data_IF_188734136099
#
_entry.id   IF_188734136099
#
_cell.length_a   1.000
_cell.length_b   1.000
_cell.length_c   1.000
_cell.angle_alpha   90.00
_cell.angle_beta   90.00
_cell.angle_gamma   90.00
#
_symmetry.space_group_name_H-M   'P 1'
#
loop_
_entity.id
_entity.type
_entity.pdbx_description
1 polymer ?
#
# COMPACT_ATOMS: atom_id res chain seq x y z
N UNK A 1 7.61 20.44 -10.31
CA UNK A 1 8.60 20.06 -8.74
C UNK A 1 9.12 19.19 -9.01
N UNK A 2 10.14 18.72 -8.59
CA UNK A 2 11.03 17.32 -8.35
C UNK A 2 10.02 17.71 -7.04
N UNK A 3 9.52 15.98 -7.18
CA UNK A 3 9.06 16.07 -5.30
C UNK A 3 10.75 15.94 -4.29
N UNK A 4 10.91 16.54 -3.22
CA UNK A 4 11.86 16.41 -2.63
C UNK A 4 11.43 15.30 -1.24
N UNK A 5 11.47 14.16 -1.71
CA UNK A 5 10.99 13.38 -0.76
C UNK A 5 12.07 12.81 0.02
N UNK A 6 12.43 13.83 1.53
CA UNK A 6 13.05 12.95 2.50
C UNK A 6 12.40 11.74 2.96
N UNK A 7 12.06 10.95 2.18
CA UNK A 7 11.54 9.49 2.36
C UNK A 7 12.43 8.88 2.73
N UNK A 8 12.25 7.74 3.60
CA UNK A 8 12.97 6.98 4.17
C UNK A 8 12.90 5.78 2.62
N UNK A 9 14.24 5.51 2.48
CA UNK A 9 14.14 3.95 1.16
C UNK A 9 12.91 3.30 2.47
N UNK A 10 13.02 2.54 3.34
CA UNK A 10 11.92 1.67 3.20
C UNK A 10 10.22 2.23 3.12
N UNK A 11 10.16 3.77 3.30
CA UNK A 11 8.64 4.07 3.30
C UNK A 11 8.29 4.22 1.78
N UNK A 12 9.51 4.37 0.62
CA UNK A 12 9.64 4.87 -0.51
C UNK A 12 9.11 3.64 -1.49
N UNK A 13 9.57 2.16 -0.98
CA UNK A 13 9.24 1.09 -1.41
C UNK A 13 7.92 0.82 -0.67
N UNK A 14 7.58 0.83 0.11
CA UNK A 14 6.26 -0.09 1.24
C UNK A 14 4.79 1.29 -0.59
N UNK A 15 5.73 2.50 0.09
CA UNK A 15 4.75 3.45 -1.30
C UNK A 15 4.70 2.66 -2.63
N UNK A 16 5.57 2.33 -3.26
CA UNK A 16 5.72 1.48 -4.27
C UNK A 16 5.03 0.32 -4.33
N UNK A 17 5.29 -0.40 -3.31
CA UNK A 17 4.31 -1.67 -3.54
C UNK A 17 2.57 -1.37 -3.03
N UNK A 18 2.45 -0.56 -2.42
CA UNK A 18 0.89 -0.09 -2.04
C UNK A 18 0.12 0.54 -3.89
N UNK A 19 0.83 1.00 -4.23
CA UNK A 19 0.67 1.57 -6.13
C UNK A 19 0.22 0.26 -6.62
N UNK A 20 1.23 -0.79 -6.53
CA UNK A 20 1.43 -2.12 -7.22
C UNK A 20 0.06 -2.78 -6.82
N UNK A 21 0.04 -3.29 -5.70
CA UNK A 21 -1.18 -3.98 -5.02
C UNK A 21 -2.62 -3.02 -5.36
N UNK A 22 -2.93 -1.93 -5.14
CA UNK A 22 -4.14 -1.26 -6.05
C UNK A 22 -4.60 -1.15 -7.71
N UNK A 23 -3.20 -0.62 -8.21
CA UNK A 23 -2.93 -1.01 -9.62
C UNK A 23 -3.24 -2.39 -10.13
N UNK A 24 -2.58 -3.19 -9.58
CA UNK A 24 -2.00 -4.64 -10.87
C UNK A 24 -3.02 -5.67 -9.86
N UNK A 25 -3.08 -5.59 -8.52
CA UNK A 25 -3.21 -7.13 -8.24
C UNK A 25 -5.35 -6.64 -7.95
N UNK A 26 -5.50 -5.59 -7.18
CA UNK A 26 -6.85 -4.98 -7.25
C UNK A 26 -7.10 -4.53 -8.48
N UNK A 27 -7.10 -3.97 -8.98
CA UNK A 27 -7.35 -3.33 -10.14
C UNK A 27 -8.40 -1.81 -9.95
N UNK A 28 -8.39 -1.67 -8.47
CA UNK A 28 -9.11 -0.70 -7.82
C UNK A 28 -8.71 1.18 -8.20
N UNK A 29 -9.84 2.03 -8.11
CA UNK A 29 -9.59 3.14 -8.93
C UNK A 29 -8.72 3.84 -6.87
N UNK A 30 -8.84 4.69 -6.89
CA UNK A 30 -8.57 5.55 -5.79
C UNK A 30 -9.38 5.45 -4.82
N UNK A 31 -10.23 6.08 -5.28
CA UNK A 31 -11.54 6.41 -4.22
C UNK A 31 -11.79 4.59 -3.77
N UNK A 32 -12.08 3.89 -4.58
CA UNK A 32 -12.70 2.27 -4.15
C UNK A 32 -11.80 2.04 -2.86
N UNK A 33 -10.37 2.02 -3.38
CA UNK A 33 -10.03 1.67 -2.62
C UNK A 33 -9.87 1.61 -1.45
N UNK A 34 -9.19 3.57 -0.96
CA UNK A 34 -9.51 4.22 -0.02
C UNK A 34 -11.40 3.81 0.67
N UNK A 35 -12.19 3.56 0.23
CA UNK A 35 -13.57 3.01 0.53
C UNK A 35 -13.44 1.55 1.30
N UNK A 36 -12.75 0.98 0.59
CA UNK A 36 -12.07 -0.95 1.19
C UNK A 36 -11.88 -0.29 2.54
N UNK A 37 -11.06 0.85 2.79
CA UNK A 37 -10.31 0.51 3.46
C UNK A 37 -10.25 1.46 4.82
N UNK A 38 -11.95 2.09 4.58
CA UNK A 38 -12.70 3.22 5.61
C UNK A 38 -11.81 4.22 5.86
N UNK A 39 -10.96 4.85 4.60
CA UNK A 39 -9.90 5.87 5.17
C UNK A 39 -10.45 7.26 3.64
N UNK A 40 -10.17 8.54 4.24
CA UNK A 40 -10.12 9.67 3.48
C UNK A 40 -8.97 8.99 2.24
N UNK A 41 -9.72 9.06 0.66
CA UNK A 41 -8.96 9.59 -0.77
C UNK A 41 -7.71 10.40 -0.62
N UNK A 42 -7.69 11.12 -0.22
CA UNK A 42 -6.78 12.50 0.25
C UNK A 42 -5.75 11.82 0.76
N UNK A 43 -5.78 11.02 2.09
CA UNK A 43 -4.78 10.13 3.08
C UNK A 43 -4.18 9.05 2.10
N UNK A 44 -5.16 8.43 1.25
CA UNK A 44 -4.51 7.28 0.30
C UNK A 44 -3.57 7.88 -0.97
N UNK A 45 -3.92 9.30 -1.25
CA UNK A 45 -3.43 10.04 -2.48
C UNK A 45 -1.83 10.88 -1.93
N UNK A 46 -1.93 11.14 -0.78
CA UNK A 46 -0.96 11.60 0.16
C UNK A 46 0.05 10.18 0.25
N UNK A 47 -0.21 9.20 0.59
CA UNK A 47 0.71 8.18 1.18
C UNK A 47 1.05 7.79 -0.82
N UNK A 48 0.28 7.42 -1.55
CA UNK A 48 0.59 7.06 -3.03
C UNK A 48 1.84 7.93 -3.36
N UNK A 49 1.67 9.23 -3.19
CA UNK A 49 2.38 10.99 -4.30
C UNK A 49 3.73 10.73 -3.16
N UNK A 50 3.82 10.55 -2.21
CA UNK A 50 5.15 10.42 -0.74
C UNK A 50 4.70 11.54 -0.15
N UNK A 51 3.79 12.31 -0.12
CA UNK A 51 3.50 14.06 0.59
C UNK A 51 3.47 13.02 2.13
N UNK A 52 3.21 12.23 2.40
CA UNK A 52 2.98 11.40 3.97
C UNK A 52 3.67 10.13 3.95
N UNK A 53 4.09 10.18 5.01
CA UNK A 53 4.91 8.95 5.31
C UNK A 53 3.82 7.66 5.67
N UNK A 54 4.00 6.38 5.17
CA UNK A 54 3.07 5.06 5.62
C UNK A 54 2.91 5.01 6.98
N UNK A 55 1.81 5.07 7.83
CA UNK A 55 1.96 4.78 8.87
C UNK A 55 1.68 3.82 9.59
N UNK A 56 2.40 3.22 10.82
CA UNK A 56 1.52 1.56 11.12
C UNK A 56 0.01 1.36 11.17
N UNK A 57 -0.80 2.40 11.46
CA UNK A 57 -2.26 2.35 11.36
C UNK A 57 -2.88 1.69 10.01
N UNK A 58 -2.38 1.97 9.26
CA UNK A 58 -2.25 1.75 7.45
C UNK A 58 -2.20 0.51 7.43
N UNK A 59 -1.05 -0.23 7.84
CA UNK A 59 -0.63 -1.84 7.67
C UNK A 59 -1.46 -2.19 8.66
N UNK A 60 -1.57 -2.28 9.84
CA UNK A 60 -3.12 -2.70 10.52
C UNK A 60 -4.83 -2.72 10.06
N UNK A 61 -5.08 -1.21 9.19
CA UNK A 61 -5.90 -1.59 8.74
C UNK A 61 -5.85 -2.87 7.21
N UNK A 62 -4.62 -2.89 6.29
CA UNK A 62 -4.76 -4.00 5.37
C UNK A 62 -4.50 -5.76 6.67
N UNK A 63 -4.08 -5.40 7.28
CA UNK A 63 -3.99 -6.85 7.74
C UNK A 63 -4.76 -7.29 8.90
N UNK A 64 -5.79 -6.51 9.07
CA UNK A 64 -6.97 -6.77 9.92
C UNK A 64 -8.31 -6.98 8.80
N UNK A 65 -8.04 -6.81 7.23
CA UNK A 65 -8.71 -6.63 6.33
C UNK A 65 -9.13 -7.89 6.03
N UNK A 66 -10.14 -8.89 5.94
CA UNK A 66 -10.39 -9.89 5.39
C UNK A 66 -10.05 -10.31 4.68
N UNK A 67 -9.97 -9.31 3.01
CA UNK A 67 -9.57 -9.66 1.60
C UNK A 67 -8.31 -9.12 1.35
N UNK A 68 -7.53 -8.58 2.54
CA UNK A 68 -6.25 -7.47 2.55
C UNK A 68 -5.02 -7.94 3.08
N UNK A 69 -5.32 -8.95 3.92
CA UNK A 69 -4.75 -9.34 4.91
C UNK A 69 -3.43 -9.99 4.28
N UNK A 70 -3.81 -11.16 3.39
CA UNK A 70 -2.84 -12.26 2.37
C UNK A 70 -1.53 -11.13 2.36
N UNK A 71 -2.07 -9.99 1.65
CA UNK A 71 -1.18 -8.83 1.05
C UNK A 71 -0.34 -8.13 2.23
N UNK A 72 -0.74 -7.71 3.50
CA UNK A 72 0.19 -7.31 4.52
C UNK A 72 1.78 -7.47 4.94
N UNK A 73 1.74 -9.06 4.70
CA UNK A 73 3.38 -9.46 4.95
C UNK A 73 4.05 -8.75 3.59
N UNK A 74 4.06 -8.74 2.28
CA UNK A 74 4.45 -8.25 1.11
C UNK A 74 4.65 -6.86 1.20
N UNK A 75 3.68 -6.17 1.38
CA UNK A 75 3.21 -5.03 1.90
C UNK A 75 4.22 -4.08 2.52
N UNK A 76 4.58 -4.78 3.83
CA UNK A 76 5.52 -4.39 4.56
C UNK A 76 6.69 -4.61 4.22
N UNK A 77 7.28 -5.70 3.94
CA UNK A 77 8.68 -6.12 3.83
C UNK A 77 9.10 -6.72 2.46
N UNK A 78 8.41 -6.52 1.08
CA UNK A 78 9.00 -6.73 0.14
C UNK A 78 9.20 -8.07 -0.22
N UNK A 79 8.87 -8.94 0.86
CA UNK A 79 9.26 -10.40 0.65
C UNK A 79 8.50 -11.29 0.71
N UNK A 80 8.25 -12.22 -0.73
CA UNK A 80 7.54 -13.11 -0.79
C UNK A 80 7.04 -13.80 0.23
N UNK A 81 6.83 -13.88 1.24
CA UNK A 81 5.99 -15.04 1.81
C UNK A 81 4.28 -14.71 1.61
N UNK A 82 3.79 -14.58 0.87
CA UNK A 82 2.32 -15.41 0.62
C UNK A 82 2.55 -16.20 -0.08
N UNK A 83 1.52 -17.45 0.49
CA UNK A 83 1.85 -18.34 -0.60
C UNK A 83 0.96 -18.85 -1.66
N UNK A 84 0.78 -18.24 -2.51
CA UNK A 84 -0.36 -18.07 -3.18
C UNK A 84 0.67 -17.31 -4.91
N UNK A 85 1.63 -17.36 -4.79
CA UNK A 85 2.45 -17.18 -6.34
C UNK A 85 3.27 -17.62 -6.65
N UNK A 86 3.04 -18.62 -7.28
CA UNK A 86 3.54 -19.31 -8.87
C UNK A 86 4.02 -18.14 -9.44
N UNK A 87 5.49 -18.47 -9.30
CA UNK A 87 6.53 -17.66 -10.55
C UNK A 87 5.65 -18.38 -11.47
N UNK A 88 5.28 -18.04 -12.66
CA UNK A 88 5.87 -19.11 -14.18
C UNK A 88 7.01 -18.58 -14.76
#
# INVERSE_FOLDING_TARGET
MPIQTNESPINYSARTRLQLLRKKHLKLSRPKFAELLDMPPTTLKNYELGYREIGGGFFLAIANHNELNEHAFWLMTGTQRSPLFHVE
#
